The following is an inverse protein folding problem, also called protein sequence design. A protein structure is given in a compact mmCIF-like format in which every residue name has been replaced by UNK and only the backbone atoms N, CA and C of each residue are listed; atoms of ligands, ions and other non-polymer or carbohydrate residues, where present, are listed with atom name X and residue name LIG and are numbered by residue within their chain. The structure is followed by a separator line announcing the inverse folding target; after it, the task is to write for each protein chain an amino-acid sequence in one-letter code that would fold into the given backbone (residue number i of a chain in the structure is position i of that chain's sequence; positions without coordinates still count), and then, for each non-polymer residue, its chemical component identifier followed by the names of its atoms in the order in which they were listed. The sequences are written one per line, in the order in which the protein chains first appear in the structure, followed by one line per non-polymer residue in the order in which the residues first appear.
data_IF_594184526645
#
_entry.id   IF_594184526645
#
_cell.length_a   1.000
_cell.length_b   1.000
_cell.length_c   1.000
_cell.angle_alpha   90.00
_cell.angle_beta   90.00
_cell.angle_gamma   90.00
#
_symmetry.space_group_name_H-M   'P 1'
#
loop_
_entity.id
_entity.type
_entity.pdbx_description
1 polymer ?
#
# COMPACT_ATOMS: atom_id res chain seq x y z
N UNK A 1 -7.83 3.68 52.26
CA UNK A 1 -7.77 4.17 50.94
C UNK A 1 -7.03 2.96 50.47
N UNK A 2 -7.66 2.03 49.59
CA UNK A 2 -6.22 1.32 49.08
C UNK A 2 -5.91 1.55 48.29
N UNK A 3 -4.55 1.52 48.72
CA UNK A 3 -3.22 1.95 47.52
C UNK A 3 -3.20 1.22 46.83
N UNK A 4 -2.84 1.37 45.30
CA UNK A 4 -2.61 0.29 44.39
C UNK A 4 -1.14 0.04 44.92
N UNK A 5 -0.60 -1.18 43.96
CA UNK A 5 0.53 -1.32 44.54
C UNK A 5 1.24 -0.40 43.44
N UNK A 6 2.64 0.08 43.74
CA UNK A 6 3.16 0.49 42.67
C UNK A 6 3.95 -0.23 41.59
N UNK A 7 3.82 -1.56 41.39
CA UNK A 7 3.78 -2.76 40.48
C UNK A 7 2.92 -2.74 39.62
N UNK A 8 1.70 -2.79 40.02
CA UNK A 8 0.33 -2.44 39.27
C UNK A 8 0.01 -0.91 38.51
N UNK A 9 0.79 0.12 39.22
CA UNK A 9 0.49 1.54 38.79
C UNK A 9 1.90 1.70 37.46
N UNK A 10 3.05 1.02 37.57
CA UNK A 10 4.01 1.10 36.78
C UNK A 10 3.64 -0.22 35.62
N UNK A 11 2.99 -0.90 35.66
CA UNK A 11 2.34 -1.88 34.56
C UNK A 11 0.90 -1.09 34.29
N UNK A 12 0.27 -0.20 34.20
CA UNK A 12 -0.93 0.74 34.08
C UNK A 12 0.16 2.04 33.02
N UNK A 13 1.02 2.46 33.23
CA UNK A 13 1.42 3.85 33.09
C UNK A 13 2.08 3.82 31.73
N UNK A 14 2.34 2.63 31.11
CA UNK A 14 2.35 2.26 29.69
C UNK A 14 1.27 2.42 28.98
N UNK A 15 0.15 1.99 29.52
CA UNK A 15 -1.29 1.40 28.92
C UNK A 15 -1.96 2.72 28.29
N UNK A 16 -1.83 3.76 29.73
CA UNK A 16 -1.65 5.38 29.99
C UNK A 16 -1.66 6.48 28.88
N UNK A 17 0.01 6.21 28.80
CA UNK A 17 0.54 6.85 27.74
C UNK A 17 -0.17 6.33 25.98
N UNK A 18 -0.38 5.04 26.04
CA UNK A 18 -0.94 4.66 24.60
C UNK A 18 -2.36 5.06 24.38
N UNK A 19 -2.80 5.28 25.62
CA UNK A 19 -4.45 6.04 25.41
C UNK A 19 -5.48 4.87 25.21
N UNK A 20 -4.90 3.69 25.94
CA UNK A 20 -5.67 2.43 25.84
C UNK A 20 -6.58 2.06 26.88
N UNK A 21 -6.17 2.87 28.43
CA UNK A 21 -6.47 2.84 29.63
C UNK A 21 -7.75 3.42 29.87
N UNK A 22 -8.71 2.61 30.82
CA UNK A 22 -9.91 3.31 31.07
C UNK A 22 -9.67 4.79 32.15
N UNK A 23 -10.52 5.91 31.65
CA UNK A 23 -9.99 7.12 32.64
C UNK A 23 -10.46 6.81 34.25
N UNK A 24 -11.20 5.65 34.73
CA UNK A 24 -11.31 5.08 36.28
C UNK A 24 -9.63 4.23 36.24
N UNK A 25 -8.82 3.84 35.27
CA UNK A 25 -7.24 3.27 35.48
C UNK A 25 -6.75 4.31 35.65
N UNK A 26 -6.90 5.14 34.40
CA UNK A 26 -5.92 6.79 34.50
C UNK A 26 -5.74 8.19 35.64
N UNK A 27 -7.19 8.10 36.63
CA UNK A 27 -7.09 8.80 37.65
C UNK A 27 -6.90 8.24 38.91
N UNK A 28 -6.81 7.03 38.87
CA UNK A 28 -5.88 6.20 40.17
C UNK A 28 -4.57 6.53 39.73
N UNK A 29 -4.09 6.08 38.40
CA UNK A 29 -2.75 6.09 38.52
C UNK A 29 -1.90 7.89 38.62
N UNK A 30 -2.61 8.79 38.39
CA UNK A 30 -2.30 9.95 38.49
C UNK A 30 -2.44 10.23 39.42
N UNK A 31 -3.89 10.25 40.74
CA UNK A 31 -3.34 10.13 41.91
C UNK A 31 -2.00 9.01 43.01
N UNK A 32 -1.60 8.16 42.36
CA UNK A 32 -0.75 7.84 43.19
C UNK A 32 0.70 8.07 42.58
N UNK A 33 0.95 9.03 41.29
CA UNK A 33 2.24 9.58 40.56
C UNK A 33 2.43 10.49 41.62
N UNK A 34 0.98 11.54 42.56
CA UNK A 34 1.59 12.93 42.93
C UNK A 34 1.98 12.36 44.44
N UNK A 35 1.66 10.94 44.83
CA UNK A 35 1.99 10.52 46.22
C UNK A 35 3.66 10.14 46.14
N UNK A 36 3.91 9.46 45.12
CA UNK A 36 5.06 8.61 44.94
C UNK A 36 6.04 9.09 43.63
N UNK A 37 7.29 9.26 44.19
CA UNK A 37 7.81 9.80 43.52
C UNK A 37 8.82 8.62 42.58
N UNK A 38 8.81 7.30 42.85
CA UNK A 38 9.45 6.44 42.40
C UNK A 38 8.27 5.94 41.09
N UNK A 39 6.99 6.47 41.25
CA UNK A 39 5.92 6.00 40.04
C UNK A 39 6.31 7.17 39.04
N UNK A 40 6.67 8.55 39.65
CA UNK A 40 6.77 10.13 38.97
C UNK A 40 7.98 9.52 37.96
N UNK A 41 8.84 9.10 38.31
CA UNK A 41 10.30 9.47 37.67
C UNK A 41 10.02 8.14 36.49
N UNK A 42 9.65 7.04 36.59
CA UNK A 42 8.90 6.03 35.89
C UNK A 42 8.09 6.84 34.81
N UNK A 43 6.66 7.15 34.86
CA UNK A 43 6.32 8.29 34.43
C UNK A 43 6.87 9.32 33.01
N UNK A 44 7.80 10.04 33.48
CA UNK A 44 8.72 10.80 33.02
C UNK A 44 9.70 10.43 31.90
N UNK A 45 10.48 9.15 32.87
CA UNK A 45 11.32 8.60 31.93
C UNK A 45 10.72 8.11 30.71
N UNK A 46 9.51 7.48 30.75
CA UNK A 46 8.55 6.85 29.47
C UNK A 46 8.50 8.07 28.70
N UNK A 47 8.28 9.27 29.02
CA UNK A 47 7.69 10.40 27.88
C UNK A 47 8.61 10.36 26.99
N UNK A 48 9.94 10.36 27.58
CA UNK A 48 11.36 10.75 26.42
C UNK A 48 11.19 9.74 25.38
N UNK A 49 10.54 8.83 25.53
CA UNK A 49 10.75 7.23 24.73
C UNK A 49 9.81 7.09 23.58
N UNK A 50 8.61 8.09 23.41
CA UNK A 50 8.21 7.81 22.28
C UNK A 50 8.19 8.25 20.93
N UNK A 51 8.55 7.13 20.11
CA UNK A 51 9.17 6.39 19.26
C UNK A 51 8.12 7.31 18.15
N UNK A 52 8.39 7.65 17.05
CA UNK A 52 8.44 8.48 15.89
C UNK A 52 6.90 7.66 15.16
N UNK A 53 6.59 6.78 15.86
CA UNK A 53 5.62 5.49 14.86
C UNK A 53 5.24 6.39 13.46
N UNK A 54 5.26 7.42 13.41
CA UNK A 54 4.63 7.87 12.04
C UNK A 54 6.06 7.93 11.13
N UNK A 55 6.63 8.36 11.51
CA UNK A 55 7.78 8.29 10.77
C UNK A 55 8.30 7.27 10.57
N UNK A 56 8.25 5.92 11.27
CA UNK A 56 8.65 4.69 10.72
C UNK A 56 7.63 4.10 10.04
N UNK A 57 6.04 4.54 9.96
CA UNK A 57 4.86 3.81 9.24
C UNK A 57 5.48 4.47 7.93
N UNK A 58 5.57 5.89 7.61
CA UNK A 58 5.85 6.42 6.57
C UNK A 58 7.47 5.97 5.67
N UNK A 59 7.95 5.34 6.36
CA UNK A 59 9.23 5.21 5.72
C UNK A 59 9.10 3.31 5.33
N UNK A 60 8.62 2.35 6.05
CA UNK A 60 7.80 1.48 5.50
C UNK A 60 6.92 1.94 4.09
N UNK A 61 5.87 2.48 4.18
CA UNK A 61 5.43 3.26 2.97
C UNK A 61 6.41 3.09 1.86
N UNK A 62 6.66 4.07 2.15
CA UNK A 62 7.95 4.61 1.09
C UNK A 62 8.39 3.36 0.10
N UNK A 63 9.18 2.80 1.38
CA UNK A 63 10.09 1.63 0.18
C UNK A 63 9.03 0.54 0.14
N UNK A 64 8.15 0.24 0.48
CA UNK A 64 6.48 -0.51 0.12
C UNK A 64 6.52 0.07 -0.99
N UNK A 65 6.38 1.15 -1.65
CA UNK A 65 5.66 1.96 -3.36
C UNK A 65 6.65 1.74 -3.45
N UNK A 66 7.95 1.79 -3.59
CA UNK A 66 8.84 2.25 -4.22
C UNK A 66 9.69 0.23 -4.61
N UNK A 67 9.28 -0.60 -4.34
CA UNK A 67 9.33 -1.79 -4.34
C UNK A 67 8.18 -2.25 -5.44
N UNK A 68 6.98 -1.64 -5.19
CA UNK A 68 5.78 -1.76 -5.89
C UNK A 68 6.00 -1.15 -7.05
N UNK A 69 6.32 -0.32 -7.14
CA UNK A 69 6.88 0.49 -8.27
C UNK A 69 8.03 0.11 -9.51
N UNK A 70 8.94 -0.66 -8.66
CA UNK A 70 9.57 -1.38 -9.38
C UNK A 70 9.18 -3.28 -10.05
N UNK A 71 8.08 -3.37 -9.43
CA UNK A 71 7.76 -5.17 -9.56
C UNK A 71 6.78 -4.61 -10.96
N UNK A 72 6.48 -3.34 -11.01
CA UNK A 72 4.78 -3.37 -11.76
C UNK A 72 6.06 -2.67 -12.95
N UNK A 73 7.05 -1.84 -12.92
CA UNK A 73 8.70 -1.56 -14.09
C UNK A 73 8.51 -3.19 -15.00
N UNK A 74 8.80 -3.86 -14.70
CA UNK A 74 9.14 -5.56 -14.76
C UNK A 74 8.39 -6.12 -15.26
N UNK A 75 6.66 -6.14 -14.81
CA UNK A 75 5.87 -6.52 -15.12
C UNK A 75 5.26 -6.52 -16.67
N UNK A 76 5.47 -4.59 -17.08
CA UNK A 76 4.82 -4.20 -18.14
C UNK A 76 5.95 -4.64 -19.39
N UNK A 77 7.36 -4.80 -19.25
CA UNK A 77 8.73 -5.13 -19.76
C UNK A 77 8.39 -6.63 -20.17
N UNK A 78 8.14 -7.51 -18.82
CA UNK A 78 8.05 -8.41 -19.37
C UNK A 78 6.75 -9.09 -19.97
N UNK A 79 5.67 -8.01 -20.01
CA UNK A 79 4.49 -8.32 -20.51
C UNK A 79 4.66 -7.80 -21.77
N UNK A 80 5.58 -7.37 -22.46
CA UNK A 80 5.60 -6.92 -23.97
C UNK A 80 6.36 -7.64 -24.39
N UNK A 81 7.34 -8.56 -23.75
CA UNK A 81 8.64 -9.53 -24.40
C UNK A 81 7.66 -10.72 -24.28
N UNK A 82 6.90 -11.15 -23.79
CA UNK A 82 5.51 -12.15 -23.86
C UNK A 82 4.53 -11.83 -24.97
N UNK A 83 4.33 -10.23 -25.27
CA UNK A 83 3.20 -10.30 -26.81
C UNK A 83 4.17 -10.60 -28.06
N UNK A 84 5.12 -10.59 -28.11
CA UNK A 84 6.52 -11.01 -29.01
C UNK A 84 6.15 -12.36 -29.29
N UNK A 85 5.79 -13.25 -28.20
CA UNK A 85 5.94 -14.63 -27.81
C UNK A 85 4.36 -15.35 -28.69
N UNK A 86 4.51 -16.67 -28.53
CA UNK A 86 3.29 -17.63 -28.41
C UNK A 86 2.65 -17.52 -27.40
N UNK A 87 3.43 -17.15 -26.44
CA UNK A 87 2.86 -16.92 -24.78
C UNK A 87 1.90 -15.78 -25.01
N UNK A 88 1.45 -15.11 -26.24
CA UNK A 88 0.77 -13.49 -25.91
C UNK A 88 -0.28 -13.65 -24.77
N UNK A 89 -0.91 -14.72 -24.75
CA UNK A 89 -2.27 -14.91 -23.98
C UNK A 89 -1.62 -14.48 -22.40
N UNK A 90 -0.92 -15.00 -21.88
CA UNK A 90 -0.41 -14.88 -20.81
C UNK A 90 -0.71 -13.16 -19.99
N UNK A 91 -0.07 -12.25 -20.90
CA UNK A 91 -1.21 -10.76 -20.56
C UNK A 91 -2.36 -10.73 -20.24
N UNK A 92 -2.95 -11.70 -20.53
CA UNK A 92 -4.70 -11.47 -19.99
C UNK A 92 -4.37 -11.64 -18.10
N UNK A 93 -3.66 -12.60 -18.13
CA UNK A 93 -3.55 -12.38 -16.72
C UNK A 93 -2.48 -11.92 -16.21
N UNK A 94 -1.34 -10.98 -16.57
CA UNK A 94 -0.63 -9.97 -16.29
C UNK A 94 -1.25 -8.89 -15.96
N UNK A 95 -2.05 -8.34 -16.72
CA UNK A 95 -2.65 -7.15 -16.73
C UNK A 95 -3.59 -6.43 -15.57
N UNK A 96 -4.29 -7.63 -15.23
CA UNK A 96 -5.34 -7.55 -13.89
C UNK A 96 -4.08 -7.25 -12.50
N UNK A 97 -3.37 -8.68 -13.12
CA UNK A 97 -2.14 -8.58 -11.56
C UNK A 97 -1.55 -7.35 -11.50
N UNK A 98 -1.06 -6.54 -12.19
CA UNK A 98 -0.82 -5.17 -12.45
C UNK A 98 -1.55 -4.00 -12.51
N UNK A 99 -3.09 -4.05 -12.06
CA UNK A 99 -4.23 -3.33 -12.12
C UNK A 99 -4.36 -3.71 -10.22
N UNK A 100 -4.24 -4.88 -10.01
CA UNK A 100 -4.37 -5.31 -8.38
C UNK A 100 -3.21 -4.40 -7.67
N UNK A 101 -1.95 -4.66 -7.74
CA UNK A 101 -0.61 -4.04 -7.26
C UNK A 101 -0.84 -2.66 -7.74
N UNK A 102 -1.35 -1.78 -8.34
CA UNK A 102 -1.43 -0.40 -8.61
C UNK A 102 -2.82 -0.10 -7.66
N UNK A 103 -3.63 -0.47 -7.16
CA UNK A 103 -4.62 -0.45 -6.70
C UNK A 103 -3.95 -0.16 -4.75
N UNK A 104 -2.91 -1.68 -4.66
CA UNK A 104 -2.25 -0.98 -2.96
C UNK A 104 -1.05 0.03 -3.11
N UNK A 105 -0.99 0.69 -3.84
CA UNK A 105 -0.74 1.65 -3.90
C UNK A 105 -1.30 3.33 -3.53
N UNK A 106 -0.98 4.52 -2.80
CA UNK A 106 -1.56 5.52 -2.38
C UNK A 106 -2.95 5.66 -3.67
N UNK A 107 -4.38 5.83 -3.35
CA UNK A 107 -5.48 5.90 -4.13
C UNK A 107 -5.22 6.75 -5.03
N UNK A 108 -5.23 8.29 -4.90
CA UNK A 108 -5.18 9.11 -5.72
C UNK A 108 -3.85 9.15 -6.69
N UNK A 109 -3.51 8.50 -6.66
CA UNK A 109 -2.04 8.25 -7.78
C UNK A 109 -1.84 6.78 -8.56
N UNK A 110 -2.77 5.73 -8.12
CA UNK A 110 -3.39 4.85 -8.61
C UNK A 110 -3.82 4.80 -10.05
N UNK A 111 -4.95 5.64 -10.18
CA UNK A 111 -5.19 6.28 -11.92
C UNK A 111 -4.15 6.36 -12.92
N UNK A 112 -3.60 7.47 -12.48
CA UNK A 112 -2.05 7.70 -12.78
C UNK A 112 -0.94 6.64 -13.49
N UNK A 113 -1.15 5.89 -12.44
CA UNK A 113 0.06 4.84 -12.43
C UNK A 113 -0.34 4.10 -13.60
N UNK A 114 -1.88 3.61 -13.68
CA UNK A 114 -2.38 2.47 -14.78
C UNK A 114 -2.09 2.68 -15.87
N UNK A 115 -2.67 4.37 -15.99
CA UNK A 115 -2.35 4.89 -17.58
C UNK A 115 -1.01 5.13 -17.68
N UNK A 116 -0.43 5.68 -17.00
CA UNK A 116 0.95 5.27 -17.23
C UNK A 116 1.96 3.48 -17.84
N UNK A 117 1.35 2.87 -16.97
CA UNK A 117 1.98 1.35 -17.44
C UNK A 117 1.01 0.66 -18.55
N UNK A 118 -0.06 1.01 -19.05
CA UNK A 118 -0.84 1.08 -20.72
C UNK A 118 -0.11 1.82 -21.65
N UNK A 119 0.04 2.90 -21.18
CA UNK A 119 0.63 4.18 -22.09
C UNK A 119 2.21 3.60 -22.61
N UNK A 120 3.11 3.10 -21.84
CA UNK A 120 4.00 2.60 -21.78
C UNK A 120 4.43 1.39 -22.36
N UNK A 121 3.42 0.26 -22.19
CA UNK A 121 3.35 -0.92 -22.86
C UNK A 121 2.74 -1.11 -24.34
N UNK A 122 1.95 0.33 -24.47
CA UNK A 122 1.59 0.06 -26.20
C UNK A 122 2.80 1.03 -27.44
N UNK A 123 3.74 1.93 -26.03
CA UNK A 123 4.34 2.78 -26.92
C UNK A 123 5.55 1.40 -27.13
N UNK A 124 5.92 0.57 -26.20
CA UNK A 124 6.96 -0.26 -26.25
C UNK A 124 6.74 -1.68 -27.31
N UNK A 125 5.09 -1.52 -27.42
CA UNK A 125 4.71 -2.49 -28.36
C UNK A 125 4.58 -2.18 -30.01
N UNK A 126 4.22 -0.35 -29.83
CA UNK A 126 4.43 0.25 -31.99
C UNK A 126 5.85 0.10 -31.75
N UNK A 127 6.87 0.75 -30.88
CA UNK A 127 8.22 0.45 -31.62
C UNK A 127 8.57 -0.91 -31.74
N UNK A 128 7.71 -2.07 -30.78
CA UNK A 128 8.18 -3.26 -31.71
C UNK A 128 7.57 -3.50 -33.18
N UNK A 129 6.63 -3.45 -33.57
CA UNK A 129 5.89 -3.82 -34.42
C UNK A 129 6.30 -2.84 -35.88
N UNK A 130 6.80 -1.59 -35.30
CA UNK A 130 7.66 -0.82 -36.53
C UNK A 130 8.90 -1.12 -36.46
N UNK A 131 9.81 -2.08 -36.10
CA UNK A 131 11.08 -2.19 -36.13
C UNK A 131 10.86 -3.66 -37.01
N UNK A 132 9.79 -4.58 -36.64
CA UNK A 132 9.48 -5.51 -37.11
C UNK A 132 8.61 -5.94 -38.45
N UNK A 133 7.94 -5.09 -38.61
CA UNK A 133 6.87 -5.11 -39.88
C UNK A 133 6.89 -3.53 -41.06
N UNK A 134 7.35 -2.56 -40.54
CA UNK A 134 7.43 -0.93 -40.68
C UNK A 134 6.21 -0.50 -40.65
N UNK A 135 6.24 0.51 -41.44
CA UNK A 135 4.66 1.03 -40.87
C UNK A 135 3.45 0.42 -42.36
N UNK A 136 2.68 0.10 -41.78
CA UNK A 136 1.42 -0.54 -42.63
C UNK A 136 -0.18 -0.05 -42.10
N UNK A 137 -0.95 0.00 -43.24
CA UNK A 137 -2.16 0.99 -42.80
C UNK A 137 -2.96 0.34 -42.00
N UNK A 138 -3.06 -0.94 -41.59
CA UNK A 138 -3.32 -2.00 -40.18
C UNK A 138 -2.77 -1.37 -38.98
N UNK A 139 -1.54 -0.56 -38.74
CA UNK A 139 -0.69 -0.80 -37.40
C UNK A 139 -1.35 0.40 -36.54
N UNK A 140 -2.00 1.55 -36.86
CA UNK A 140 -2.54 2.66 -36.34
C UNK A 140 -3.87 1.50 -35.18
N UNK A 141 -4.93 0.96 -36.10
CA UNK A 141 -6.01 0.44 -36.00
C UNK A 141 -5.65 -0.68 -34.60
N UNK A 142 -4.86 -1.69 -35.19
CA UNK A 142 -4.37 -2.64 -33.91
C UNK A 142 -3.89 -2.26 -32.89
N UNK A 143 -3.02 -1.04 -32.67
CA UNK A 143 -2.20 -0.52 -31.54
C UNK A 143 -3.10 -0.15 -31.06
N UNK A 144 -4.07 0.52 -31.28
CA UNK A 144 -5.23 1.25 -30.29
C UNK A 144 -5.92 0.10 -30.36
N UNK A 145 -6.66 -0.48 -30.63
CA UNK A 145 -7.35 -1.87 -30.23
C UNK A 145 -6.41 -2.59 -28.79
N UNK A 146 -5.11 -3.07 -29.18
CA UNK A 146 -4.44 -3.38 -28.00
C UNK A 146 -4.16 -2.36 -27.21
N UNK A 147 -4.11 -0.86 -27.19
CA UNK A 147 -4.51 -0.62 -25.74
C UNK A 147 -5.75 -0.47 -25.13
N UNK A 148 -6.78 0.10 -25.66
CA UNK A 148 -7.76 -0.03 -25.39
C UNK A 148 -8.11 -1.64 -24.23
N UNK A 149 -7.91 -2.74 -25.31
CA UNK A 149 -7.86 -4.13 -24.67
C UNK A 149 -7.10 -3.89 -22.89
N UNK A 150 -5.67 -3.86 -23.21
CA UNK A 150 -5.07 -3.91 -22.14
C UNK A 150 -5.04 -2.41 -21.12
N UNK A 151 -5.75 -0.93 -21.30
CA UNK A 151 -6.05 -0.25 -20.45
C UNK A 151 -7.72 -1.35 -19.73
N UNK A 152 -8.58 -2.18 -20.35
CA UNK A 152 -9.63 -2.37 -19.86
C UNK A 152 -9.62 -3.61 -18.59
N UNK A 153 -8.55 -4.29 -19.19
CA UNK A 153 -8.13 -5.27 -18.55
C UNK A 153 -7.49 -4.56 -16.95
N UNK A 154 -6.70 -3.54 -16.85
CA UNK A 154 -5.90 -3.18 -15.72
C UNK A 154 -7.15 -2.59 -15.23
N UNK A 155 -8.11 -2.13 -15.63
CA UNK A 155 -9.20 -1.39 -14.79
C UNK A 155 -9.68 -2.50 -14.41
N UNK A 156 -10.15 -3.86 -14.81
CA UNK A 156 -10.59 -4.70 -14.22
C UNK A 156 -10.09 -5.52 -12.98
N UNK A 157 -8.58 -5.35 -13.14
CA UNK A 157 -8.40 -5.85 -11.52
C UNK A 157 -7.78 -4.66 -10.46
N UNK A 158 -7.80 -3.76 -10.93
CA UNK A 158 -8.31 -2.46 -9.90
C UNK A 158 -9.83 -2.40 -9.08
N UNK A 159 -10.79 -2.66 -10.22
CA UNK A 159 -12.21 -2.48 -9.57
C UNK A 159 -12.16 -3.72 -8.66
N UNK A 160 -12.13 -5.09 -9.05
CA UNK A 160 -11.08 -6.58 -8.37
C UNK A 160 -10.72 -5.80 -7.06
N UNK A 161 -9.57 -5.25 -7.08
CA UNK A 161 -9.25 -5.13 -5.76
C UNK A 161 -9.48 -4.36 -5.17
N UNK A 162 -10.49 -2.94 -5.69
CA UNK A 162 -11.54 -1.98 -5.01
C UNK A 162 -12.42 -2.79 -4.24
N UNK A 163 -13.03 -3.59 -5.06
CA UNK A 163 -14.43 -4.60 -4.25
C UNK A 163 -14.09 -5.93 -2.76
N UNK A 164 -12.68 -6.69 -2.99
CA UNK A 164 -11.63 -7.17 -2.43
C UNK A 164 -11.61 -6.12 -1.31
N UNK A 165 -11.34 -4.83 -1.22
CA UNK A 165 -10.72 -3.87 0.12
C UNK A 165 -12.11 -3.55 0.42
N UNK A 166 -13.30 -3.15 -0.19
CA UNK A 166 -14.52 -2.92 0.17
C UNK A 166 -15.05 -4.33 1.05
N UNK A 167 -15.18 -5.06 0.51
CA UNK A 167 -15.49 -6.62 1.39
C UNK A 167 -14.91 -6.99 2.74
N UNK A 168 -13.43 -6.91 2.64
CA UNK A 168 -12.67 -7.03 3.59
C UNK A 168 -13.20 -5.73 4.98
N UNK A 169 -12.97 -4.78 4.26
CA UNK A 169 -13.30 -3.64 5.07
C UNK A 169 -14.71 -3.65 6.19
N UNK A 170 -15.84 -4.06 5.31
CA UNK A 170 -16.85 -4.65 6.28
C UNK A 170 -17.30 -6.26 7.32
N UNK A 171 -15.93 -6.47 7.01
CA UNK A 171 -16.10 -8.04 7.72
C UNK A 171 -15.21 -7.82 9.61
N UNK A 172 -14.40 -6.55 9.55
CA UNK A 172 -14.14 -6.17 11.25
C UNK A 172 -14.73 -4.91 11.68
N UNK A 173 -16.26 -5.38 11.77
CA UNK A 173 -16.81 -4.31 12.92
C UNK A 173 -17.48 -4.91 14.14
#
# INVERSE_FOLDING_TARGET
MNKLPCEVVMDLIPLIKDHVASKESEELVRAHIRECDNCRQYYELLEDTSFDDQKVIETIRHKRNLYLTFILLAGVITGYQLSLSYYMFINVWIMPVIGILCHMIKPVKTYRLALICAAVFTVLSLFGTLLQYGIDDGMILSTLAIFILMFVLIMIGKLLAMLLHYAWKGRWK
#
